data_IF_888576909982
#
_entry.id   IF_888576909982
#
_cell.length_a   1.000
_cell.length_b   1.000
_cell.length_c   1.000
_cell.angle_alpha   90.00
_cell.angle_beta   90.00
_cell.angle_gamma   90.00
#
_symmetry.space_group_name_H-M   'P 1'
#
loop_
_entity.id
_entity.type
_entity.pdbx_description
1 polymer ?
#
# COMPACT_ATOMS: atom_id res chain seq x y z
N UNK A 1 -8.65 1.53 9.28
CA UNK A 1 -9.72 1.12 8.33
C UNK A 1 -11.26 0.38 8.48
N UNK A 2 -12.15 0.66 8.04
CA UNK A 2 -13.63 -0.55 7.91
C UNK A 2 -12.95 -1.93 7.19
N UNK A 3 -13.29 -2.78 8.52
CA UNK A 3 -13.11 -4.60 7.97
C UNK A 3 -14.06 -5.00 6.73
N UNK A 4 -15.32 -4.16 6.46
CA UNK A 4 -16.41 -4.75 5.83
C UNK A 4 -16.23 -3.30 4.68
N UNK A 5 -16.67 -4.55 3.73
CA UNK A 5 -16.22 -3.63 2.04
C UNK A 5 -17.54 -2.79 2.01
N UNK A 6 -17.37 -2.08 1.06
CA UNK A 6 -18.07 -1.10 0.89
C UNK A 6 -19.66 -1.47 0.40
N UNK A 7 -21.07 -1.10 0.82
CA UNK A 7 -22.36 -1.42 0.22
C UNK A 7 -22.12 -1.28 -1.38
N UNK A 8 -22.35 -2.00 -2.62
CA UNK A 8 -22.00 -1.75 -3.51
C UNK A 8 -22.88 -0.63 -4.23
N UNK A 9 -23.74 -0.38 -3.22
CA UNK A 9 -24.77 1.09 -3.69
C UNK A 9 -24.22 2.36 -3.70
N UNK A 10 -22.92 2.42 -2.83
CA UNK A 10 -22.32 3.33 -2.59
C UNK A 10 -21.02 4.14 -3.74
N UNK A 11 -21.14 2.68 -4.39
CA UNK A 11 -19.97 3.23 -5.52
C UNK A 11 -20.68 3.76 -6.73
N UNK A 12 -19.94 4.48 -7.13
CA UNK A 12 -20.72 5.24 -8.82
C UNK A 12 -20.71 4.17 -9.58
N UNK A 13 -22.47 4.09 -10.51
CA UNK A 13 -22.02 2.96 -10.88
C UNK A 13 -21.12 2.64 -12.37
N UNK A 14 -20.84 3.79 -12.92
CA UNK A 14 -19.82 3.34 -14.25
C UNK A 14 -18.99 2.55 -13.66
N UNK A 15 -18.20 2.46 -12.27
CA UNK A 15 -16.72 1.62 -12.15
C UNK A 15 -17.34 0.63 -10.88
N UNK A 16 -18.34 0.52 -10.10
CA UNK A 16 -19.34 -0.65 -9.36
C UNK A 16 -18.38 -1.50 -9.50
N UNK A 17 -19.06 -2.66 -10.65
CA UNK A 17 -17.82 -3.76 -11.16
C UNK A 17 -16.35 -4.27 -11.10
N UNK A 18 -16.13 -3.11 -11.58
CA UNK A 18 -14.56 -2.93 -12.26
C UNK A 18 -13.99 -2.89 -10.35
N UNK A 19 -14.47 -1.81 -9.47
CA UNK A 19 -14.43 -1.71 -8.60
C UNK A 19 -14.14 -3.24 -7.57
N UNK A 20 -15.42 -3.31 -7.33
CA UNK A 20 -15.15 -4.71 -6.68
C UNK A 20 -14.83 -6.12 -7.11
N UNK A 21 -14.57 -6.56 -8.68
CA UNK A 21 -13.58 -6.92 -9.05
C UNK A 21 -12.34 -7.07 -8.40
N UNK A 22 -11.53 -5.61 -8.43
CA UNK A 22 -10.38 -5.56 -8.64
C UNK A 22 -9.99 -5.56 -7.32
N UNK A 23 -11.00 -5.10 -6.24
CA UNK A 23 -10.54 -5.45 -4.62
C UNK A 23 -10.36 -6.63 -4.01
N UNK A 24 -11.62 -7.55 -4.78
CA UNK A 24 -11.26 -9.46 -4.70
C UNK A 24 -9.47 -9.55 -4.88
N UNK A 25 -9.03 -9.66 -6.16
CA UNK A 25 -7.86 -9.62 -6.27
C UNK A 25 -6.98 -9.28 -6.27
N UNK A 26 -6.65 -7.50 -5.72
CA UNK A 26 -5.96 -6.96 -4.88
C UNK A 26 -5.99 -7.40 -3.25
N UNK A 27 -7.26 -7.73 -2.75
CA UNK A 27 -6.86 -8.61 -1.66
C UNK A 27 -6.03 -9.81 -1.52
N UNK A 28 -6.62 -10.50 -2.60
CA UNK A 28 -5.73 -12.07 -2.34
C UNK A 28 -4.27 -11.39 -3.03
N UNK A 29 -3.72 -10.99 -4.14
CA UNK A 29 -2.48 -10.82 -3.97
C UNK A 29 -2.10 -9.91 -2.70
N UNK A 30 -2.37 -9.04 -2.10
CA UNK A 30 -1.72 -8.70 -0.59
C UNK A 30 -1.58 -9.88 0.51
N UNK A 31 -2.51 -11.09 0.64
CA UNK A 31 -2.45 -11.73 1.48
C UNK A 31 -1.13 -12.63 0.79
N UNK A 32 -1.40 -13.08 0.15
CA UNK A 32 -0.02 -13.09 -0.68
C UNK A 32 1.24 -12.99 -0.49
N UNK A 33 1.12 -11.29 -0.70
CA UNK A 33 2.15 -10.33 -0.65
C UNK A 33 3.20 -10.38 1.29
N UNK A 34 1.57 -10.37 1.88
CA UNK A 34 2.08 -11.02 3.47
C UNK A 34 2.89 -12.36 3.81
N UNK A 35 1.92 -13.13 3.02
CA UNK A 35 3.01 -14.23 3.55
C UNK A 35 4.20 -14.44 3.44
N UNK A 36 4.66 -14.13 1.68
CA UNK A 36 5.91 -14.16 1.76
C UNK A 36 6.57 -13.16 2.43
N UNK A 37 6.55 -12.02 2.43
CA UNK A 37 7.26 -10.97 3.46
C UNK A 37 7.41 -11.81 4.75
N UNK A 38 6.32 -12.82 5.14
CA UNK A 38 6.19 -13.51 7.01
C UNK A 38 8.34 -14.19 6.57
N UNK A 39 7.76 -15.12 5.52
CA UNK A 39 8.54 -16.30 5.53
C UNK A 39 10.13 -15.45 5.01
N UNK A 40 10.24 -14.45 4.34
CA UNK A 40 11.42 -13.59 4.20
C UNK A 40 11.98 -12.87 5.32
N UNK A 41 11.45 -13.17 6.10
CA UNK A 41 11.52 -12.31 7.80
C UNK A 41 12.23 -13.57 8.60
N UNK A 42 12.23 -14.64 8.12
CA UNK A 42 11.94 -16.31 9.07
C UNK A 42 10.73 -16.71 9.82
N UNK A 43 9.71 -16.27 9.88
CA UNK A 43 8.32 -16.43 10.48
C UNK A 43 7.90 -17.39 9.87
N UNK A 44 6.55 -17.74 10.56
CA UNK A 44 6.00 -18.58 9.99
C UNK A 44 4.87 -17.24 9.13
N UNK A 45 4.61 -18.15 7.79
CA UNK A 45 3.87 -17.69 6.92
C UNK A 45 2.68 -17.27 7.13
N UNK A 46 1.89 -17.16 7.94
CA UNK A 46 1.07 -16.50 8.31
C UNK A 46 1.23 -15.53 9.64
N UNK A 47 2.23 -15.61 10.06
CA UNK A 47 2.78 -14.32 11.21
C UNK A 47 1.76 -13.43 10.92
N UNK A 48 2.37 -11.90 9.57
CA UNK A 48 1.50 -11.03 9.46
C UNK A 48 0.30 -11.19 9.83
N UNK A 49 -0.27 -12.37 8.77
CA UNK A 49 -2.05 -11.79 8.83
C UNK A 49 -2.65 -12.36 10.21
N UNK A 50 -1.79 -13.17 11.03
CA UNK A 50 -2.10 -13.70 12.46
C UNK A 50 -2.24 -12.04 13.09
N UNK A 51 -1.34 -11.22 13.36
CA UNK A 51 -1.08 -9.55 14.03
C UNK A 51 -2.49 -8.69 13.01
N UNK A 52 -3.36 -9.40 12.22
CA UNK A 52 -4.07 -8.65 11.54
C UNK A 52 -3.97 -7.66 10.49
N UNK A 53 -2.72 -7.83 10.00
CA UNK A 53 -2.37 -6.63 8.47
C UNK A 53 -2.83 -6.68 7.26
N UNK A 54 -3.66 -7.85 7.48
CA UNK A 54 -4.59 -8.31 6.01
C UNK A 54 -5.72 -8.15 5.77
N UNK A 55 -6.30 -7.37 7.35
CA UNK A 55 -8.35 -7.75 7.26
C UNK A 55 -8.68 -6.27 6.85
N UNK A 56 -8.39 -5.52 6.19
CA UNK A 56 -8.59 -4.01 5.64
C UNK A 56 -8.33 -3.49 3.44
N UNK A 57 -9.04 -3.21 3.27
CA UNK A 57 -8.45 -2.63 1.89
C UNK A 57 -8.87 -0.82 2.04
N UNK A 58 -8.44 -0.23 1.53
CA UNK A 58 -8.75 1.19 1.30
C UNK A 58 -8.92 1.17 -0.11
N UNK A 59 -9.59 1.54 -1.22
CA UNK A 59 -9.21 1.91 -2.53
C UNK A 59 -9.31 3.76 -2.93
N UNK A 60 -8.27 4.18 -3.13
CA UNK A 60 -7.82 5.35 -3.18
C UNK A 60 -7.58 5.56 -5.60
N UNK A 61 -8.87 6.43 -5.64
CA UNK A 61 -8.58 7.35 -6.54
C UNK A 61 -8.09 8.11 -6.87
N UNK A 62 -7.20 8.58 -7.84
CA UNK A 62 -6.02 9.83 -7.64
C UNK A 62 -6.50 10.64 -9.04
N UNK A 63 -6.60 11.48 -9.56
CA UNK A 63 -6.48 12.29 -10.47
C UNK A 63 -5.82 13.70 -10.81
N UNK A 64 -4.73 13.86 -11.33
CA UNK A 64 -3.76 14.91 -11.28
C UNK A 64 -3.83 15.65 -12.57
N UNK A 65 -5.02 16.85 -12.91
CA UNK A 65 -5.10 17.19 -13.94
C UNK A 65 -3.42 17.72 -14.57
N UNK A 66 -3.31 17.95 -15.55
CA UNK A 66 -1.97 19.44 -16.32
C UNK A 66 -2.43 20.36 -15.53
N UNK A 67 -0.99 20.71 -14.94
CA UNK A 67 -0.44 22.40 -14.50
C UNK A 67 0.17 23.30 -15.18
N UNK A 68 0.10 24.28 -15.11
CA UNK A 68 0.45 25.38 -15.79
C UNK A 68 2.21 25.89 -14.84
N UNK A 69 1.86 25.56 -13.83
CA UNK A 69 3.24 25.86 -12.94
C UNK A 69 3.39 24.70 -12.32
N UNK A 70 3.73 23.74 -12.77
CA UNK A 70 3.84 22.55 -12.09
C UNK A 70 5.35 22.78 -11.12
N UNK A 71 6.30 23.65 -11.18
CA UNK A 71 7.09 24.03 -10.15
C UNK A 71 7.12 24.85 -9.29
N UNK A 72 5.69 25.34 -8.95
CA UNK A 72 5.11 26.32 -7.80
C UNK A 72 3.74 24.76 -7.29
N UNK A 73 3.66 23.94 -7.82
CA UNK A 73 2.38 23.20 -7.16
C UNK A 73 2.85 21.64 -6.99
N UNK A 74 2.38 20.67 -6.24
CA UNK A 74 2.34 19.41 -5.73
C UNK A 74 1.34 18.67 -6.22
N UNK A 75 1.38 17.62 -6.88
CA UNK A 75 -0.20 16.20 -6.89
C UNK A 75 -0.29 16.55 -5.47
N UNK A 76 0.53 15.94 -5.22
CA UNK A 76 0.55 14.82 -3.39
C UNK A 76 1.54 15.97 -2.84
N UNK A 77 1.13 16.55 -1.19
CA UNK A 77 2.54 17.02 -0.56
C UNK A 77 3.36 15.61 -0.02
N UNK A 78 4.53 16.11 0.50
CA UNK A 78 5.53 14.69 0.94
C UNK A 78 4.99 14.52 2.02
N UNK A 79 4.90 12.67 1.81
CA UNK A 79 4.13 12.02 3.09
C UNK A 79 4.83 11.03 3.24
N UNK A 80 4.46 10.21 4.18
CA UNK A 80 4.50 8.58 4.42
C UNK A 80 2.82 8.20 4.25
N UNK A 81 2.67 6.72 3.85
CA UNK A 81 1.32 6.32 4.32
C UNK A 81 0.98 5.29 6.04
N UNK A 82 0.26 5.77 6.53
CA UNK A 82 -0.14 5.12 7.72
C UNK A 82 -0.27 4.08 7.87
N UNK A 83 -0.27 3.42 6.79
CA UNK A 83 -0.83 1.55 6.74
C UNK A 83 0.04 0.57 7.02
N UNK A 84 -0.18 -0.52 6.43
CA UNK A 84 0.62 -1.81 6.30
C UNK A 84 1.36 -1.84 4.78
N UNK A 85 0.28 -1.94 3.95
CA UNK A 85 1.55 -2.05 2.54
C UNK A 85 0.71 -1.17 1.52
N UNK A 86 0.60 -0.73 0.22
CA UNK A 86 0.05 0.01 -0.80
C UNK A 86 0.44 -0.56 -1.64
N UNK A 87 -0.41 -1.10 -2.22
CA UNK A 87 -0.27 -1.39 -4.12
C UNK A 87 -0.79 -0.32 -4.97
N UNK A 88 -0.03 0.88 -5.68
CA UNK A 88 -0.35 1.85 -6.83
C UNK A 88 -0.27 1.12 -7.73
N UNK A 89 -1.43 1.30 -8.81
CA UNK A 89 -1.20 1.16 -10.45
C UNK A 89 -0.72 2.51 -10.68
N UNK A 90 0.16 3.21 -11.51
CA UNK A 90 0.25 3.86 -12.15
C UNK A 90 -0.36 4.23 -13.74
N UNK A 91 -0.84 4.80 -14.33
CA UNK A 91 -0.77 5.66 -15.76
C UNK A 91 0.72 5.36 -16.78
N UNK A 92 0.34 5.71 -17.86
CA UNK A 92 1.58 5.80 -18.42
C UNK A 92 1.88 7.16 -18.40
N UNK A 93 1.72 8.29 -17.57
CA UNK A 93 2.49 9.79 -17.55
C UNK A 93 3.62 9.17 -16.13
N UNK A 94 2.90 8.65 -15.19
CA UNK A 94 4.05 9.29 -14.09
C UNK A 94 4.05 9.89 -13.63
N UNK A 95 5.31 10.66 -12.60
CA UNK A 95 5.17 11.64 -11.40
C UNK A 95 5.29 10.55 -10.32
N UNK A 96 5.60 9.70 -9.87
CA UNK A 96 5.49 8.83 -8.60
C UNK A 96 7.17 9.45 -8.49
N UNK A 97 7.39 10.00 -7.36
CA UNK A 97 8.66 10.09 -6.51
C UNK A 97 8.60 9.24 -5.09
N UNK A 98 10.06 9.33 -5.42
CA UNK A 98 10.33 8.20 -3.69
C UNK A 98 11.71 9.24 -2.98
N UNK A 99 11.57 9.90 -1.88
CA UNK A 99 12.68 10.27 -1.37
C UNK A 99 13.71 9.28 -0.72
N UNK A 100 14.49 9.63 -0.90
CA UNK A 100 15.78 8.23 -0.33
C UNK A 100 16.97 9.48 -0.02
N UNK A 101 17.46 9.17 1.08
CA UNK A 101 18.96 10.14 1.46
C UNK A 101 18.90 11.60 1.37
N UNK A 102 17.94 12.50 1.14
CA UNK A 102 17.04 13.09 0.85
C UNK A 102 17.63 14.08 -0.47
N UNK A 103 17.09 13.29 -1.10
CA UNK A 103 17.05 13.13 -2.65
C UNK A 103 15.90 12.30 -3.43
N UNK A 104 14.83 13.54 -4.56
CA UNK A 104 13.67 12.51 -5.05
C UNK A 104 14.34 11.75 -6.28
N UNK A 105 14.14 10.68 -6.37
CA UNK A 105 14.09 9.67 -7.30
C UNK A 105 12.48 9.71 -7.87
N UNK A 106 12.53 9.58 -9.08
CA UNK A 106 11.31 9.05 -10.57
C UNK A 106 10.92 7.44 -9.96
N UNK A 107 9.87 7.40 -10.09
CA UNK A 107 9.31 5.51 -10.38
C UNK A 107 8.81 5.86 -11.92
N UNK A 108 9.37 4.75 -12.76
CA UNK A 108 8.91 5.28 -14.01
C UNK A 108 8.15 4.32 -13.70
N UNK A 109 7.02 4.72 -14.37
CA UNK A 109 5.79 3.65 -15.20
C UNK A 109 6.36 2.66 -15.99
N UNK A 110 5.95 1.09 -15.25
CA UNK A 110 5.84 0.08 -16.14
C UNK A 110 5.22 -0.74 -16.53
N UNK A 111 4.77 -0.75 -17.65
CA UNK A 111 3.56 -1.24 -18.21
C UNK A 111 2.66 -3.26 -17.69
N UNK A 112 1.90 -2.54 -17.37
CA UNK A 112 1.32 -4.09 -16.45
C UNK A 112 2.25 -4.64 -14.87
N UNK A 113 2.35 -3.38 -14.16
CA UNK A 113 3.18 -3.52 -12.99
C UNK A 113 2.81 -2.97 -12.00
N UNK A 114 2.42 -3.05 -10.88
CA UNK A 114 2.22 -2.55 -9.80
C UNK A 114 3.27 -2.23 -8.84
N UNK A 115 3.76 -0.79 -8.11
CA UNK A 115 4.39 -0.39 -7.45
C UNK A 115 3.75 -1.07 -5.56
N UNK A 116 4.67 -1.74 -5.26
CA UNK A 116 4.22 -1.99 -3.75
C UNK A 116 5.09 -1.12 -2.59
N UNK A 117 4.77 -0.34 -2.09
CA UNK A 117 5.39 -0.47 -0.76
C UNK A 117 5.54 -0.27 0.32
N UNK A 118 5.94 -0.66 1.43
CA UNK A 118 6.05 -1.38 2.99
C UNK A 118 5.76 0.63 3.63
N UNK A 119 4.95 0.43 4.04
CA UNK A 119 4.38 1.77 5.33
C UNK A 119 4.70 1.57 6.99
N UNK A 120 3.95 2.38 7.70
CA UNK A 120 4.93 2.81 8.67
C UNK A 120 4.34 1.87 9.97
N UNK A 121 3.26 1.37 9.69
CA UNK A 121 2.30 0.34 10.34
C UNK A 121 2.88 -1.08 10.45
N UNK A 122 3.47 -1.33 9.18
CA UNK A 122 4.27 -2.84 8.65
C UNK A 122 5.54 -2.61 9.60
N UNK A 123 6.35 -1.39 9.42
CA UNK A 123 7.52 -0.95 10.36
C UNK A 123 7.68 -0.94 11.76
N UNK A 124 6.77 -0.22 12.38
CA UNK A 124 6.43 -0.67 13.68
C UNK A 124 5.88 -1.87 14.27
N UNK A 125 4.86 -3.06 13.40
CA UNK A 125 3.90 -3.78 13.88
C UNK A 125 5.72 -4.82 13.92
N UNK A 126 6.83 -4.93 12.67
CA UNK A 126 8.01 -5.74 13.13
C UNK A 126 8.77 -5.08 14.20
N UNK A 127 9.33 -4.27 14.31
CA UNK A 127 9.65 -2.67 15.37
C UNK A 127 8.86 -3.66 17.10
N UNK A 128 8.18 -3.94 16.87
CA UNK A 128 7.60 -4.25 18.01
C UNK A 128 7.65 -5.41 18.55
N UNK A 129 7.22 -6.25 17.43
CA UNK A 129 7.57 -7.82 17.52
C UNK A 129 8.92 -8.46 17.51
N UNK A 130 9.92 -7.81 17.62
CA UNK A 130 11.23 -7.89 17.16
C UNK A 130 12.23 -7.10 18.55
N UNK A 131 11.47 -6.59 18.73
CA UNK A 131 11.96 -5.71 20.43
C UNK A 131 10.92 -6.35 21.69
N UNK A 132 10.14 -6.53 21.31
CA UNK A 132 9.26 -7.67 22.25
C UNK A 132 9.79 -8.84 22.70
N UNK A 133 10.79 -9.75 21.78
CA UNK A 133 11.28 -10.61 21.61
C UNK A 133 12.90 -10.61 22.53
N UNK A 134 12.91 -9.35 22.54
CA UNK A 134 14.35 -8.86 23.44
C UNK A 134 14.12 -8.35 24.91
N UNK A 135 13.11 -8.76 25.59
CA UNK A 135 12.55 -8.15 26.76
C UNK A 135 12.05 -9.58 27.65
N UNK A 136 12.58 -10.55 27.33
CA UNK A 136 12.64 -12.02 27.50
C UNK A 136 13.88 -12.70 27.91
N UNK A 137 14.77 -13.05 28.21
CA UNK A 137 15.44 -13.91 28.94
C UNK A 137 17.01 -13.05 29.87
N UNK A 138 16.81 -13.73 31.04
CA UNK A 138 17.39 -13.29 32.46
C UNK A 138 17.12 -11.62 32.75
#
# INVERSE_FOLDING_TARGET
MTPKPPNPEDIPIICRNEMILSSKEVMKLGISLFELLSEALGLDSNHLADIQCAEGLAFISQYYPPCYEPELTRGTAKHSDNDFLTMLLQDQIGGLQILRDDQWYDVPPVPGALVVNIRDLLQASLFLSFNLKLVGTL
#
